data_IF_685020585832
#
_entry.id   IF_685020585832
#
_cell.length_a   1.000
_cell.length_b   1.000
_cell.length_c   1.000
_cell.angle_alpha   90.00
_cell.angle_beta   90.00
_cell.angle_gamma   90.00
#
_symmetry.space_group_name_H-M   'P 1'
#
loop_
_entity.id
_entity.type
_entity.pdbx_description
1 polymer ?
#
# COMPACT_ATOMS: atom_id res chain seq x y z
N UNK A 1 5.88 8.81 -15.73
CA UNK A 1 5.64 9.16 -17.12
C UNK A 1 7.09 8.31 -17.46
N UNK A 2 7.46 7.79 -18.66
CA UNK A 2 8.91 7.60 -19.29
C UNK A 2 9.70 8.78 -19.71
N UNK A 3 10.84 8.32 -19.22
CA UNK A 3 11.72 9.31 -19.17
C UNK A 3 13.06 9.22 -20.00
N UNK A 4 13.27 10.12 -21.05
CA UNK A 4 14.50 9.38 -21.67
C UNK A 4 16.06 10.78 -21.50
N UNK A 5 16.90 10.64 -21.04
CA UNK A 5 17.88 11.64 -20.79
C UNK A 5 19.51 11.39 -21.56
N UNK A 6 20.12 12.15 -22.19
CA UNK A 6 21.68 12.50 -23.39
C UNK A 6 22.13 12.64 -21.55
N UNK A 7 22.60 11.11 -20.79
CA UNK A 7 23.65 11.23 -20.15
C UNK A 7 25.32 12.12 -20.44
N UNK A 8 25.84 11.80 -21.67
CA UNK A 8 26.70 12.07 -22.15
C UNK A 8 26.29 11.99 -23.29
N UNK A 9 26.67 12.93 -24.46
CA UNK A 9 27.07 13.32 -26.05
C UNK A 9 27.03 12.06 -26.54
N UNK A 10 25.64 11.02 -26.84
CA UNK A 10 25.44 9.87 -27.81
C UNK A 10 25.26 9.03 -26.90
N UNK A 11 25.48 9.12 -25.13
CA UNK A 11 24.73 8.20 -24.63
C UNK A 11 23.23 8.72 -23.93
N UNK A 12 22.32 7.54 -24.10
CA UNK A 12 20.92 8.04 -23.88
C UNK A 12 20.27 6.64 -22.61
N UNK A 13 19.87 7.39 -21.72
CA UNK A 13 19.74 6.62 -20.68
C UNK A 13 18.11 6.98 -20.18
N UNK A 14 16.84 5.98 -20.29
CA UNK A 14 15.29 5.84 -19.68
C UNK A 14 14.92 5.42 -18.84
N UNK A 15 14.13 5.06 -18.83
CA UNK A 15 12.85 4.26 -17.48
C UNK A 15 12.05 4.35 -18.19
N UNK A 16 11.07 3.24 -18.06
CA UNK A 16 9.62 2.77 -18.69
C UNK A 16 8.90 2.17 -17.49
N UNK A 17 7.43 3.29 -17.29
CA UNK A 17 6.73 2.54 -16.12
C UNK A 17 5.83 1.46 -16.91
N UNK A 18 5.97 -0.11 -16.82
CA UNK A 18 4.77 -0.75 -17.27
C UNK A 18 4.54 -1.68 -16.22
N UNK A 19 2.83 -2.29 -16.51
CA UNK A 19 2.42 -3.33 -15.83
C UNK A 19 2.86 -4.72 -15.46
N UNK A 20 2.69 -4.53 -14.85
CA UNK A 20 2.83 -6.51 -14.65
C UNK A 20 1.54 -7.20 -15.23
N UNK A 21 1.70 -8.19 -15.49
CA UNK A 21 0.93 -8.55 -16.21
C UNK A 21 -0.28 -9.46 -15.93
N UNK A 22 -0.16 -10.40 -14.57
CA UNK A 22 -1.12 -11.07 -14.12
C UNK A 22 -0.92 -10.43 -12.50
N UNK A 23 -2.34 -9.96 -12.00
CA UNK A 23 -2.81 -9.27 -11.03
C UNK A 23 -3.78 -10.60 -10.18
N UNK A 24 -3.34 -11.03 -9.07
CA UNK A 24 -4.23 -11.92 -8.06
C UNK A 24 -4.77 -10.86 -6.73
N UNK A 25 -6.11 -10.62 -7.11
CA UNK A 25 -7.13 -9.43 -6.29
C UNK A 25 -7.42 -10.77 -4.96
N UNK A 26 -6.74 -10.36 -3.88
CA UNK A 26 -7.47 -11.35 -2.43
C UNK A 26 -8.96 -10.51 -2.13
N UNK A 27 -9.92 -10.86 -2.04
CA UNK A 27 -11.06 -10.87 -1.65
C UNK A 27 -11.76 -10.84 -0.22
N UNK A 28 -11.83 -10.72 0.85
CA UNK A 28 -12.30 -11.21 1.80
C UNK A 28 -13.78 -11.56 2.05
N UNK A 29 -13.93 -13.06 2.27
CA UNK A 29 -15.38 -13.36 2.51
C UNK A 29 -15.94 -14.14 3.55
N UNK A 30 -15.22 -14.09 4.56
CA UNK A 30 -15.70 -14.91 5.69
C UNK A 30 -17.05 -14.41 6.30
N UNK A 31 -16.10 -13.46 7.83
CA UNK A 31 -17.29 -13.02 8.53
C UNK A 31 -18.13 -11.84 8.03
N UNK A 32 -17.94 -11.02 6.89
CA UNK A 32 -18.50 -10.30 6.47
C UNK A 32 -18.38 -10.20 4.72
N UNK A 33 -19.48 -9.71 3.82
CA UNK A 33 -18.90 -9.25 2.57
C UNK A 33 -17.85 -8.46 2.22
N UNK A 34 -16.48 -8.26 1.53
CA UNK A 34 -16.16 -7.09 1.58
C UNK A 34 -16.14 -6.70 -0.17
N UNK A 35 -17.63 -6.15 -0.42
CA UNK A 35 -17.49 -5.61 -1.52
C UNK A 35 -16.55 -4.69 -2.30
N UNK A 36 -16.32 -3.61 -1.70
CA UNK A 36 -15.56 -2.85 -1.94
C UNK A 36 -14.11 -2.89 -2.29
N UNK A 37 -13.41 -4.04 -1.33
CA UNK A 37 -12.00 -4.81 -0.99
C UNK A 37 -12.18 -5.49 -2.61
N UNK A 38 -12.93 -5.61 -3.99
CA UNK A 38 -13.01 -6.77 -5.05
C UNK A 38 -13.15 -5.36 -6.13
N UNK A 39 -14.05 -3.93 -5.38
CA UNK A 39 -14.06 -3.04 -6.43
C UNK A 39 -12.38 -2.56 -6.67
N UNK A 40 -12.11 -2.08 -5.18
CA UNK A 40 -10.77 -1.58 -4.94
C UNK A 40 -9.54 -2.45 -5.35
N UNK A 41 -9.69 -3.20 -5.91
CA UNK A 41 -8.40 -3.90 -6.33
C UNK A 41 -8.61 -4.62 -7.67
N UNK A 42 -9.52 -4.59 -7.67
CA UNK A 42 -9.67 -4.99 -9.50
C UNK A 42 -9.78 -4.06 -10.10
N UNK A 43 -10.26 -3.22 -9.83
CA UNK A 43 -10.29 -1.50 -10.81
C UNK A 43 -9.36 -1.30 -11.09
N UNK A 44 -8.34 -1.35 -9.92
CA UNK A 44 -6.90 -0.50 -9.88
C UNK A 44 -6.00 -1.28 -10.61
N UNK A 45 -6.43 -2.44 -10.33
CA UNK A 45 -5.56 -3.45 -11.28
C UNK A 45 -5.99 -3.23 -12.98
N UNK A 46 -7.24 -3.25 -13.56
CA UNK A 46 -7.58 -3.07 -14.39
C UNK A 46 -7.37 -1.58 -14.81
N UNK A 47 -7.38 -0.56 -14.49
CA UNK A 47 -6.67 0.57 -14.86
C UNK A 47 -4.99 0.71 -15.16
N UNK A 48 -4.37 0.30 -14.30
CA UNK A 48 -3.09 -0.31 -14.35
C UNK A 48 -2.65 -0.61 -15.84
N UNK A 49 -3.55 -1.37 -16.24
CA UNK A 49 -3.44 -2.10 -17.76
C UNK A 49 -2.79 -3.70 -17.53
N UNK A 50 -3.02 -4.24 -16.32
CA UNK A 50 -2.84 -5.59 -16.17
C UNK A 50 -3.54 -6.40 -16.93
N UNK A 51 -2.77 -7.40 -17.59
CA UNK A 51 -3.41 -8.33 -18.96
C UNK A 51 -4.32 -9.34 -18.49
N UNK A 52 -3.82 -9.83 -17.26
CA UNK A 52 -4.68 -11.18 -16.57
C UNK A 52 -4.97 -10.48 -15.45
N UNK A 53 -6.42 -10.69 -14.62
CA UNK A 53 -6.84 -10.19 -13.24
C UNK A 53 -7.64 -11.23 -12.38
N UNK A 54 -7.12 -11.93 -11.64
CA UNK A 54 -7.51 -12.64 -11.03
C UNK A 54 -8.25 -12.43 -9.15
N UNK A 55 -9.28 -13.14 -8.94
CA UNK A 55 -9.83 -12.40 -7.97
C UNK A 55 -10.50 -13.92 -7.01
N UNK A 56 -10.09 -14.08 -5.98
CA UNK A 56 -10.26 -15.22 -5.11
C UNK A 56 -10.48 -14.59 -3.84
N UNK A 57 -12.17 -15.42 -3.20
CA UNK A 57 -12.70 -15.11 -1.81
C UNK A 57 -12.82 -16.62 -1.28
N UNK A 58 -12.71 -16.59 -0.09
CA UNK A 58 -13.79 -17.86 0.38
C UNK A 58 -14.96 -17.79 0.30
N UNK A 59 -15.18 -19.35 -0.43
CA UNK A 59 -16.65 -19.89 -0.13
C UNK A 59 -17.37 -19.81 1.20
N UNK A 60 -18.87 -19.93 1.02
CA UNK A 60 -19.44 -20.06 1.99
C UNK A 60 -20.26 -21.28 1.65
N UNK A 61 -20.42 -22.21 2.93
CA UNK A 61 -21.07 -23.25 2.64
C UNK A 61 -22.34 -23.54 2.43
N UNK A 62 -22.61 -23.96 1.09
CA UNK A 62 -23.95 -24.37 0.44
C UNK A 62 -24.15 -22.51 -0.26
N UNK A 63 -23.47 -21.68 -0.26
CA UNK A 63 -23.21 -20.43 -1.30
C UNK A 63 -22.51 -20.24 -2.14
N UNK A 64 -21.35 -20.89 -1.92
CA UNK A 64 -20.04 -20.70 -2.36
C UNK A 64 -19.62 -18.93 -2.48
N UNK A 65 -18.79 -18.22 -2.99
CA UNK A 65 -18.51 -16.82 -3.04
C UNK A 65 -19.50 -16.25 -3.52
N UNK A 66 -19.93 -15.03 -2.55
CA UNK A 66 -20.97 -14.18 -2.27
C UNK A 66 -21.65 -13.77 -3.52
N UNK A 67 -22.59 -13.99 -3.75
CA UNK A 67 -22.90 -12.69 -5.27
C UNK A 67 -22.92 -11.87 -5.30
N UNK A 68 -22.98 -10.81 -4.57
CA UNK A 68 -22.05 -9.44 -4.75
C UNK A 68 -20.67 -9.51 -4.51
N UNK A 69 -20.23 -10.50 -3.82
CA UNK A 69 -18.57 -9.92 -4.54
C UNK A 69 -18.14 -10.45 -6.01
N UNK A 70 -19.08 -11.35 -6.77
CA UNK A 70 -18.86 -11.83 -8.00
C UNK A 70 -19.46 -10.79 -9.02
N UNK A 71 -20.45 -10.65 -8.35
CA UNK A 71 -21.02 -9.31 -9.02
C UNK A 71 -19.95 -8.27 -9.66
N UNK A 72 -19.64 -7.65 -8.18
CA UNK A 72 -18.48 -6.48 -8.49
C UNK A 72 -16.98 -6.82 -8.41
N UNK A 73 -16.29 -7.71 -8.82
CA UNK A 73 -15.44 -8.47 -9.41
C UNK A 73 -15.06 -8.77 -10.65
N UNK A 74 -16.75 -8.96 -11.51
CA UNK A 74 -17.22 -9.33 -12.88
C UNK A 74 -16.84 -7.60 -13.38
N UNK A 75 -18.01 -6.90 -12.98
CA UNK A 75 -18.11 -5.49 -13.42
C UNK A 75 -16.92 -4.73 -13.60
N UNK A 76 -16.04 -4.93 -12.10
CA UNK A 76 -14.62 -4.28 -12.36
C UNK A 76 -13.61 -5.01 -13.21
N UNK A 77 -14.10 -6.23 -13.88
CA UNK A 77 -12.91 -6.30 -15.30
C UNK A 77 -12.15 -7.72 -14.22
N UNK A 78 -12.39 -8.30 -13.59
CA UNK A 78 -11.65 -9.85 -13.35
C UNK A 78 -11.74 -10.93 -14.33
N UNK A 79 -10.98 -11.13 -15.00
CA UNK A 79 -10.71 -11.90 -15.88
C UNK A 79 -10.99 -13.40 -15.13
N UNK A 80 -10.84 -14.04 -13.88
CA UNK A 80 -11.07 -14.94 -13.30
C UNK A 80 -11.33 -14.39 -11.82
N UNK A 81 -12.50 -15.66 -11.34
CA UNK A 81 -12.65 -15.60 -10.15
C UNK A 81 -12.95 -17.23 -9.47
N UNK A 82 -12.20 -17.08 -8.38
CA UNK A 82 -12.12 -18.28 -7.81
C UNK A 82 -12.55 -18.81 -6.69
N UNK A 83 -13.24 -19.51 -6.35
CA UNK A 83 -14.30 -20.13 -5.17
C UNK A 83 -12.86 -20.66 -4.01
N UNK A 84 -11.99 -19.93 -3.57
CA UNK A 84 -10.68 -20.49 -2.44
C UNK A 84 -10.53 -19.35 -1.63
N UNK A 85 -10.19 -19.34 -0.78
CA UNK A 85 -9.87 -18.47 0.06
C UNK A 85 -8.52 -18.88 1.39
N UNK A 86 -8.20 -18.24 2.31
CA UNK A 86 -6.84 -18.07 2.51
C UNK A 86 -5.75 -18.23 1.89
N UNK A 87 -4.77 -19.29 2.50
CA UNK A 87 -3.27 -19.30 2.31
C UNK A 87 -3.32 -20.52 0.99
N UNK A 88 -4.87 -20.93 0.63
CA UNK A 88 -4.48 -22.04 -0.36
C UNK A 88 -5.01 -20.91 -1.78
N UNK A 89 -5.45 -19.85 -1.26
CA UNK A 89 -6.10 -18.41 -2.72
C UNK A 89 -5.05 -18.45 -3.23
N UNK A 90 -3.91 -17.88 -2.03
CA UNK A 90 -2.30 -17.03 -2.38
C UNK A 90 -1.79 -18.12 -2.84
N UNK A 91 -1.72 -19.11 -2.32
CA UNK A 91 -0.97 -20.42 -3.09
C UNK A 91 -1.30 -20.64 -4.72
N UNK A 92 -2.55 -20.83 -4.87
CA UNK A 92 -2.99 -20.97 -6.36
C UNK A 92 -2.74 -19.68 -6.93
N UNK A 93 -2.99 -18.31 -6.72
CA UNK A 93 -2.20 -17.37 -7.54
C UNK A 93 -1.26 -17.20 -7.70
N UNK A 94 -0.42 -17.81 -6.99
CA UNK A 94 0.91 -17.68 -6.86
C UNK A 94 1.87 -18.66 -8.15
N UNK A 95 1.58 -19.55 -7.90
CA UNK A 95 1.97 -20.75 -8.34
C UNK A 95 1.29 -20.76 -10.18
N UNK A 96 0.26 -20.56 -10.10
CA UNK A 96 -0.43 -20.80 -11.11
C UNK A 96 -0.98 -22.00 -11.44
N UNK A 97 -1.85 -22.05 -10.04
CA UNK A 97 -2.58 -23.82 -10.41
C UNK A 97 -4.03 -23.88 -11.00
N UNK A 98 -4.68 -24.77 -11.30
CA UNK A 98 -5.90 -24.89 -11.86
C UNK A 98 -6.08 -24.33 -13.38
N UNK A 99 -5.01 -24.29 -14.02
CA UNK A 99 -4.46 -23.60 -15.29
C UNK A 99 -4.63 -21.79 -15.01
N UNK A 100 -4.45 -21.08 -14.13
CA UNK A 100 -3.96 -20.07 -14.38
C UNK A 100 -3.05 -19.94 -14.47
N UNK A 101 -2.54 -18.06 -14.95
CA UNK A 101 -1.25 -18.01 -15.73
C UNK A 101 -1.01 -17.60 -14.00
N UNK A 102 0.92 -17.58 -13.52
CA UNK A 102 1.00 -16.76 -11.96
C UNK A 102 0.66 -15.57 -12.32
N UNK A 103 0.53 -15.43 -10.90
CA UNK A 103 0.68 -13.55 -10.40
C UNK A 103 1.56 -13.19 -10.00
N UNK A 104 2.00 -11.76 -10.80
CA UNK A 104 3.33 -11.08 -10.88
C UNK A 104 3.25 -10.40 -9.36
N UNK A 105 2.19 -9.69 -8.84
CA UNK A 105 1.77 -9.42 -7.47
C UNK A 105 0.32 -10.21 -7.06
N UNK A 106 0.25 -9.93 -5.77
CA UNK A 106 -0.87 -10.17 -4.73
C UNK A 106 -1.37 -8.92 -4.26
N UNK A 107 -2.51 -8.60 -3.98
CA UNK A 107 -3.06 -7.76 -4.10
C UNK A 107 -4.39 -7.92 -2.86
N UNK A 108 -4.55 -7.00 -1.75
CA UNK A 108 -6.21 -7.31 -1.30
C UNK A 108 -5.63 -7.54 0.71
N UNK A 109 -6.26 -6.87 1.14
CA UNK A 109 -6.53 -7.05 3.04
C UNK A 109 -6.65 -8.85 2.87
N UNK A 110 -6.50 -9.36 4.48
CA UNK A 110 -6.91 -10.78 4.63
C UNK A 110 -6.94 -10.75 6.17
N UNK A 111 -6.79 -12.51 6.57
CA UNK A 111 -6.51 -12.79 7.84
C UNK A 111 -4.88 -12.42 8.34
N UNK A 112 -4.39 -13.09 9.42
CA UNK A 112 -2.85 -13.29 9.42
C UNK A 112 -2.48 -14.12 8.92
N UNK A 113 -3.62 -14.84 8.78
CA UNK A 113 -2.56 -16.02 7.83
C UNK A 113 -2.66 -16.12 6.47
N UNK A 114 -3.78 -14.85 5.82
CA UNK A 114 -3.30 -14.55 4.07
C UNK A 114 -1.99 -13.30 4.40
N UNK A 115 -1.96 -12.63 5.10
CA UNK A 115 -0.77 -12.02 5.88
C UNK A 115 0.52 -12.38 5.37
N UNK A 116 0.37 -13.82 6.71
CA UNK A 116 2.04 -14.05 6.75
C UNK A 116 1.99 -15.32 5.41
N UNK A 117 1.02 -15.74 4.44
CA UNK A 117 1.12 -16.34 3.29
C UNK A 117 1.98 -15.75 1.91
N UNK A 118 1.37 -13.84 2.53
CA UNK A 118 1.97 -12.93 1.54
C UNK A 118 3.26 -12.63 1.52
N UNK A 119 3.84 -12.54 3.23
CA UNK A 119 5.24 -12.20 3.42
C UNK A 119 6.04 -13.60 3.22
N UNK A 120 5.74 -14.91 3.07
CA UNK A 120 6.58 -16.06 2.89
C UNK A 120 6.75 -15.96 1.50
N UNK A 121 5.60 -15.21 0.68
CA UNK A 121 5.78 -15.77 -0.65
C UNK A 121 6.51 -14.22 -1.61
N UNK A 122 6.88 -13.16 -1.02
CA UNK A 122 7.26 -12.15 -0.95
C UNK A 122 8.66 -11.85 -1.40
N UNK A 123 9.24 -11.85 -2.41
CA UNK A 123 10.20 -12.12 -3.72
C UNK A 123 10.49 -12.88 -4.86
N UNK A 124 9.23 -13.99 -4.34
CA UNK A 124 9.09 -14.79 -5.58
C UNK A 124 7.67 -14.60 -6.57
N UNK A 125 6.69 -13.17 -5.77
CA UNK A 125 5.97 -12.91 -5.95
C UNK A 125 5.58 -11.51 -5.49
N UNK A 126 5.48 -10.02 -6.04
CA UNK A 126 5.13 -9.03 -5.20
C UNK A 126 3.66 -9.08 -4.54
N UNK A 127 4.03 -7.83 -3.30
CA UNK A 127 2.48 -7.74 -3.14
C UNK A 127 2.19 -6.68 -2.75
N UNK A 128 1.10 -6.16 -2.67
CA UNK A 128 1.04 -4.74 -2.09
C UNK A 128 1.35 -4.17 -0.82
N UNK A 129 1.38 -4.82 -0.20
CA UNK A 129 1.67 -4.65 1.59
C UNK A 129 1.43 -5.49 2.54
N UNK A 130 1.83 -5.80 4.06
CA UNK A 130 1.66 -7.03 4.90
C UNK A 130 0.49 -6.07 5.86
N UNK A 131 -0.65 -6.67 5.59
CA UNK A 131 -1.90 -5.66 6.08
C UNK A 131 -1.91 -6.78 7.61
N UNK A 132 -1.70 -5.62 8.92
CA UNK A 132 -2.39 -6.04 10.27
C UNK A 132 -3.55 -6.03 10.48
N UNK A 133 -4.12 -5.82 11.72
CA UNK A 133 -5.49 -5.65 12.25
C UNK A 133 -5.26 -3.88 11.70
N UNK A 134 -7.13 -3.64 11.25
CA UNK A 134 -6.98 -1.71 10.65
C UNK A 134 -6.27 -1.02 12.27
N UNK A 135 -6.31 -0.61 12.11
CA UNK A 135 -5.50 0.95 13.04
C UNK A 135 -6.38 2.38 12.57
N UNK A 136 -6.83 3.15 13.64
CA UNK A 136 -7.52 4.68 13.20
C UNK A 136 -6.98 5.63 14.30
N UNK A 137 -6.55 6.85 14.55
CA UNK A 137 -6.64 7.43 14.47
C UNK A 137 -7.49 9.05 14.59
N UNK A 138 -7.22 9.39 15.34
CA UNK A 138 -8.57 10.67 15.12
C UNK A 138 -7.62 11.95 16.03
N UNK A 139 -7.29 12.90 15.06
CA UNK A 139 -7.02 14.05 15.60
C UNK A 139 -8.09 15.42 15.99
N UNK A 140 -7.95 15.42 16.95
CA UNK A 140 -9.54 16.57 16.90
C UNK A 140 -9.17 18.20 18.59
N UNK A 141 -9.06 18.47 17.66
CA UNK A 141 -9.23 20.21 18.62
C UNK A 141 -10.54 20.47 19.30
N UNK A 142 -10.24 21.63 20.16
CA UNK A 142 -11.38 21.81 20.80
C UNK A 142 -12.73 21.79 20.36
N UNK A 143 -12.37 22.48 19.29
CA UNK A 143 -13.52 22.58 17.84
C UNK A 143 -15.04 21.40 17.39
N UNK A 144 -14.46 20.90 17.69
CA UNK A 144 -14.11 19.10 17.43
C UNK A 144 -15.57 18.75 18.16
N UNK A 145 -16.73 18.41 17.82
CA UNK A 145 -17.94 17.66 18.10
C UNK A 145 -17.43 15.99 18.82
N UNK A 146 -17.97 16.07 20.10
CA UNK A 146 -17.40 15.19 21.14
C UNK A 146 -18.17 13.74 20.91
N UNK A 147 -19.31 14.16 20.02
CA UNK A 147 -20.14 12.60 19.57
C UNK A 147 -19.93 12.20 18.35
N UNK A 148 -19.34 13.17 17.17
CA UNK A 148 -18.83 12.45 15.82
C UNK A 148 -17.74 12.25 16.11
N UNK A 149 -16.42 12.50 17.10
CA UNK A 149 -15.31 11.91 17.47
C UNK A 149 -15.43 10.15 18.01
N UNK A 150 -16.59 10.37 19.15
CA UNK A 150 -16.30 8.88 20.03
C UNK A 150 -17.19 7.98 19.16
N UNK A 151 -18.01 8.29 17.78
CA UNK A 151 -18.65 7.55 16.63
C UNK A 151 -17.67 6.66 16.12
N UNK A 152 -16.60 8.23 15.23
CA UNK A 152 -15.78 7.49 14.15
C UNK A 152 -14.85 6.27 15.53
N UNK A 153 -14.32 6.80 16.67
CA UNK A 153 -13.73 5.90 16.77
C UNK A 153 -14.39 4.33 17.34
N UNK A 154 -15.72 4.50 17.78
CA UNK A 154 -16.49 3.20 17.91
C UNK A 154 -16.35 2.76 16.36
N UNK A 155 -16.66 3.02 15.29
CA UNK A 155 -17.05 2.64 14.02
C UNK A 155 -15.64 2.15 13.55
N UNK A 156 -14.77 2.50 14.09
CA UNK A 156 -13.16 1.82 13.61
C UNK A 156 -12.83 0.68 14.58
N UNK A 157 -13.31 0.72 16.09
CA UNK A 157 -12.86 -0.44 17.19
C UNK A 157 -13.73 -1.70 16.90
N UNK A 158 -14.99 -1.79 16.26
CA UNK A 158 -15.97 -2.98 15.49
C UNK A 158 -15.04 -3.59 14.74
N UNK A 159 -14.24 -2.84 13.43
CA UNK A 159 -13.39 -4.11 13.05
C UNK A 159 -13.33 -5.61 13.79
N UNK A 160 -12.59 -4.97 14.82
CA UNK A 160 -12.28 -6.23 15.56
C UNK A 160 -11.65 -6.48 17.01
N UNK A 161 -11.63 -7.53 17.77
CA UNK A 161 -10.90 -7.43 19.45
C UNK A 161 -9.59 -6.42 19.53
N UNK A 162 -9.04 -6.45 18.11
CA UNK A 162 -7.19 -6.36 18.42
C UNK A 162 -7.32 -4.73 17.31
N UNK A 163 -8.28 -3.80 17.52
CA UNK A 163 -7.97 -2.99 16.62
C UNK A 163 -7.88 -1.78 16.91
N UNK A 164 -6.80 -1.14 17.32
CA UNK A 164 -6.34 -0.08 17.72
C UNK A 164 -7.15 1.36 17.24
N UNK A 165 -7.66 2.14 18.13
CA UNK A 165 -8.06 3.60 18.27
C UNK A 165 -7.65 4.23 18.70
N UNK A 166 -7.28 5.68 18.57
CA UNK A 166 -6.68 6.47 19.19
C UNK A 166 -7.12 7.62 18.90
N UNK A 167 -7.10 8.43 19.85
CA UNK A 167 -7.59 10.31 19.86
C UNK A 167 -6.38 11.12 20.88
N UNK A 168 -5.44 11.58 19.47
CA UNK A 168 -4.86 12.69 19.99
C UNK A 168 -5.26 14.25 19.74
N UNK A 169 -5.48 14.82 20.94
CA UNK A 169 -6.04 16.21 21.33
C UNK A 169 -5.16 17.25 22.09
N UNK A 170 -5.45 18.28 22.08
CA UNK A 170 -4.87 19.56 22.93
C UNK A 170 -5.92 19.65 23.85
N UNK A 171 -7.23 19.35 23.94
CA UNK A 171 -8.13 20.09 24.76
C UNK A 171 -8.71 18.35 25.72
N UNK A 172 -7.84 18.82 27.11
CA UNK A 172 -8.39 17.60 28.17
C UNK A 172 -10.40 17.60 28.78
N UNK A 173 -10.99 18.43 28.02
CA UNK A 173 -12.09 18.42 28.02
C UNK A 173 -12.77 18.12 27.24
N UNK A 174 -12.51 17.87 25.86
CA UNK A 174 -12.79 17.11 24.95
C UNK A 174 -12.66 15.74 24.90
N UNK A 175 -11.27 15.19 25.27
CA UNK A 175 -11.21 14.36 25.63
C UNK A 175 -11.78 12.91 27.22
N UNK A 176 -12.15 14.03 27.86
CA UNK A 176 -13.12 13.58 29.01
C UNK A 176 -14.49 13.41 28.34
N UNK A 177 -14.61 14.42 27.76
CA UNK A 177 -16.18 14.42 27.12
C UNK A 177 -16.51 12.72 25.88
N UNK A 178 -15.59 12.77 25.04
CA UNK A 178 -15.36 11.50 23.77
C UNK A 178 -15.31 10.53 24.93
N UNK A 179 -14.77 10.68 25.73
CA UNK A 179 -14.55 9.33 27.13
C UNK A 179 -15.59 8.65 27.56
N UNK A 180 -16.54 9.24 28.10
CA UNK A 180 -17.71 9.23 28.33
C UNK A 180 -18.96 8.89 27.92
N UNK A 181 -18.72 8.96 26.42
CA UNK A 181 -19.75 8.66 25.40
C UNK A 181 -19.68 7.34 24.53
N UNK A 182 -18.14 6.81 24.86
CA UNK A 182 -17.46 5.92 23.95
C UNK A 182 -18.46 4.17 24.81
N UNK A 183 -18.50 4.49 26.14
CA UNK A 183 -19.56 2.98 26.39
C UNK A 183 -20.76 3.02 26.22
N UNK A 184 -21.73 3.66 25.96
CA UNK A 184 -23.15 4.01 25.15
C UNK A 184 -23.52 3.80 23.76
N UNK A 185 -22.53 4.56 23.20
CA UNK A 185 -22.10 3.86 22.08
C UNK A 185 -21.80 2.46 21.83
N UNK A 186 -20.66 2.06 22.26
CA UNK A 186 -20.73 0.58 22.47
C UNK A 186 -21.54 -0.18 22.63
N UNK A 187 -22.72 -0.23 23.43
CA UNK A 187 -23.47 -0.71 24.01
C UNK A 187 -24.94 -0.83 22.98
N UNK A 188 -25.10 0.21 22.14
CA UNK A 188 -26.07 0.50 20.92
C UNK A 188 -25.62 -0.86 19.75
N UNK A 189 -24.50 -0.92 19.91
CA UNK A 189 -24.25 -2.06 18.83
C UNK A 189 -24.52 -3.43 18.67
N UNK A 190 -25.17 -3.96 18.02
CA UNK A 190 -25.36 -5.44 17.40
C UNK A 190 -24.36 -6.45 18.17
N UNK A 191 -24.93 -7.09 18.63
CA UNK A 191 -23.90 -8.30 19.95
C UNK A 191 -22.41 -8.27 19.18
N UNK A 192 -21.92 -8.63 17.94
CA UNK A 192 -20.39 -9.34 17.23
C UNK A 192 -20.11 -8.02 17.62
N UNK A 193 -20.40 -6.98 16.97
CA UNK A 193 -19.70 -5.54 17.30
C UNK A 193 -19.63 -5.05 18.24
N UNK A 194 -20.46 -4.93 19.06
CA UNK A 194 -20.07 -4.51 20.31
C UNK A 194 -19.19 -5.43 21.40
N UNK A 195 -18.99 -6.70 21.12
CA UNK A 195 -17.95 -7.38 21.69
C UNK A 195 -16.36 -7.37 20.65
N UNK A 196 -16.60 -7.03 19.96
CA UNK A 196 -15.47 -6.61 19.12
C UNK A 196 -14.78 -5.24 19.77
N UNK A 197 -15.88 -4.09 19.65
CA UNK A 197 -15.45 -2.77 19.79
C UNK A 197 -15.14 -2.81 21.62
N UNK A 198 -15.95 -3.12 22.32
CA UNK A 198 -15.49 -3.16 23.94
C UNK A 198 -14.07 -3.93 24.36
N UNK A 199 -14.11 -5.10 23.53
CA UNK A 199 -12.19 -5.68 23.64
C UNK A 199 -11.54 -4.40 22.93
N UNK A 200 -11.37 -4.18 21.46
CA UNK A 200 -10.57 -3.11 21.18
C UNK A 200 -10.57 -1.89 21.82
N UNK A 201 -11.57 -0.98 22.57
CA UNK A 201 -11.68 0.07 23.66
C UNK A 201 -10.92 -0.39 25.03
N UNK A 202 -11.08 -1.20 25.75
CA UNK A 202 -10.55 -1.57 26.58
C UNK A 202 -9.08 -2.18 26.53
N UNK A 203 -8.34 -2.63 25.42
CA UNK A 203 -6.96 -3.43 25.38
C UNK A 203 -6.01 -2.68 24.29
N UNK A 204 -6.88 -1.98 23.27
CA UNK A 204 -5.72 -1.63 22.63
C UNK A 204 -6.18 -0.13 22.54
N UNK A 205 -7.29 0.86 22.83
CA UNK A 205 -7.44 2.27 22.67
C UNK A 205 -6.15 3.02 23.33
N UNK A 206 -6.27 4.30 23.25
CA UNK A 206 -5.55 5.46 24.10
C UNK A 206 -5.81 6.86 23.76
N UNK A 207 -5.98 7.59 24.55
CA UNK A 207 -6.19 9.00 24.83
C UNK A 207 -5.16 9.50 24.76
N UNK A 208 -4.81 10.41 24.04
CA UNK A 208 -3.40 11.21 24.05
C UNK A 208 -3.62 12.71 24.29
N UNK A 209 -3.49 13.60 25.44
CA UNK A 209 -3.67 15.04 25.42
C UNK A 209 -2.09 15.50 25.31
N UNK A 210 -2.03 15.78 24.02
CA UNK A 210 -0.74 16.85 23.69
C UNK A 210 -1.06 18.08 24.29
N UNK A 211 0.21 19.22 24.48
CA UNK A 211 0.00 20.61 24.67
C UNK A 211 0.05 21.63 23.52
N UNK A 212 0.11 21.30 22.68
CA UNK A 212 -0.40 22.54 21.21
C UNK A 212 -0.36 21.14 19.63
N UNK A 213 -1.11 21.70 18.80
CA UNK A 213 -1.46 21.38 17.37
C UNK A 213 0.21 20.91 17.04
N UNK A 214 1.01 21.14 17.28
CA UNK A 214 2.30 20.51 16.79
C UNK A 214 2.82 19.36 17.19
N UNK A 215 2.73 19.01 18.57
CA UNK A 215 2.73 18.01 19.41
C UNK A 215 2.13 16.86 18.80
N UNK A 216 0.48 17.60 18.04
CA UNK A 216 -0.54 16.09 17.97
C UNK A 216 0.02 16.22 16.98
N UNK A 217 0.26 16.81 15.98
CA UNK A 217 1.00 16.07 14.29
C UNK A 217 2.20 15.45 14.55
N UNK A 218 2.64 15.11 15.41
CA UNK A 218 4.25 15.18 15.81
C UNK A 218 3.97 13.45 16.28
N UNK A 219 3.08 13.53 17.14
CA UNK A 219 2.47 12.36 17.80
C UNK A 219 1.45 11.22 16.62
N UNK A 220 1.01 12.41 15.98
CA UNK A 220 0.61 11.23 14.89
C UNK A 220 1.20 10.55 13.83
N UNK A 221 2.15 11.20 13.30
CA UNK A 221 3.08 10.67 12.31
C UNK A 221 4.44 10.00 13.26
N UNK A 222 4.24 9.34 14.20
CA UNK A 222 4.81 8.67 15.17
C UNK A 222 3.96 7.24 15.11
N UNK A 223 2.86 7.25 15.22
CA UNK A 223 1.85 6.22 15.27
C UNK A 223 1.39 5.91 13.40
N UNK A 224 1.73 6.58 12.59
CA UNK A 224 1.64 6.24 11.48
C UNK A 224 0.55 5.56 10.78
N UNK A 225 -0.46 6.07 11.51
CA UNK A 225 -2.13 5.16 11.44
C UNK A 225 -2.43 4.70 10.31
N UNK A 226 -2.89 3.65 10.08
CA UNK A 226 -3.53 3.47 8.69
C UNK A 226 -4.46 4.04 7.95
N UNK A 227 -5.48 4.81 9.43
CA UNK A 227 -6.87 5.83 9.44
C UNK A 227 -6.43 6.85 10.08
N UNK A 228 -6.71 8.27 9.20
CA UNK A 228 -6.07 9.24 10.03
C UNK A 228 -6.94 10.29 10.01
N UNK A 229 -8.22 10.22 10.69
CA UNK A 229 -9.27 11.47 10.76
C UNK A 229 -8.69 12.70 11.58
N UNK A 230 -8.96 14.28 10.72
CA UNK A 230 -8.48 15.46 11.52
C UNK A 230 -10.03 15.99 11.57
N UNK A 231 -10.41 16.15 12.85
CA UNK A 231 -11.46 16.90 13.49
C UNK A 231 -10.84 18.34 14.00
N UNK A 232 -10.65 19.52 13.62
CA UNK A 232 -10.10 20.27 13.83
C UNK A 232 -9.37 21.61 12.84
N UNK A 233 -9.72 23.10 13.92
CA UNK A 233 -9.61 24.16 12.89
C UNK A 233 -8.20 23.99 11.62
N UNK A 234 -8.18 25.05 10.93
CA UNK A 234 -7.10 25.30 9.52
C UNK A 234 -7.17 23.81 9.39
N UNK A 235 -7.51 22.93 8.18
CA UNK A 235 -7.85 21.81 7.74
C UNK A 235 -6.25 21.83 7.01
N UNK A 236 -6.27 23.21 6.31
CA UNK A 236 -5.35 23.03 5.22
C UNK A 236 -3.37 22.83 5.65
N UNK A 237 -3.58 23.17 7.08
CA UNK A 237 -2.65 23.73 7.91
C UNK A 237 -1.99 22.16 8.21
N UNK A 238 -2.89 20.85 8.95
CA UNK A 238 -2.67 19.89 9.06
C UNK A 238 -2.39 19.01 7.39
N UNK A 239 -3.21 19.21 6.65
CA UNK A 239 -2.91 19.16 5.74
C UNK A 239 -1.57 18.87 4.96
N UNK A 240 -1.04 19.81 5.47
CA UNK A 240 0.27 20.36 4.82
C UNK A 240 1.41 19.84 5.76
N UNK A 241 0.67 19.48 7.08
CA UNK A 241 1.94 19.39 8.39
C UNK A 241 2.54 17.67 8.12
N UNK A 242 0.98 17.09 7.79
CA UNK A 242 0.78 15.66 8.12
C UNK A 242 1.60 14.88 6.98
N UNK A 243 2.65 13.68 7.24
CA UNK A 243 3.24 13.25 6.15
C UNK A 243 2.97 11.39 6.70
N UNK A 244 2.50 11.25 8.14
CA UNK A 244 2.44 9.20 7.93
C UNK A 244 1.10 9.17 8.18
N UNK A 245 0.46 8.86 7.01
CA UNK A 245 -0.86 8.45 7.50
C UNK A 245 -1.29 7.40 6.06
N UNK A 246 -1.96 6.43 6.13
CA UNK A 246 -2.28 5.43 4.97
C UNK A 246 -3.42 6.41 3.88
N UNK A 247 -4.45 7.09 4.68
CA UNK A 247 -5.55 7.70 4.14
C UNK A 247 -5.75 8.59 5.57
N UNK A 248 -5.74 10.21 5.11
CA UNK A 248 -6.18 11.14 5.49
C UNK A 248 -7.99 11.73 5.04
N UNK A 249 -8.67 11.99 6.24
CA UNK A 249 -9.86 12.46 6.51
C UNK A 249 -9.86 13.58 6.80
N UNK A 250 -10.25 14.89 6.06
CA UNK A 250 -10.23 16.22 6.71
C UNK A 250 -11.77 16.88 7.20
N UNK A 251 -11.83 16.93 8.44
CA UNK A 251 -13.12 17.55 8.77
C UNK A 251 -14.12 16.94 9.46
N UNK A 252 -15.13 17.23 10.28
CA UNK A 252 -16.39 16.24 9.93
C UNK A 252 -17.13 15.88 9.22
N UNK A 253 -17.01 16.63 8.04
CA UNK A 253 -18.17 16.06 7.36
C UNK A 253 -17.35 15.18 5.97
N UNK A 254 -16.39 14.71 6.76
CA UNK A 254 -16.05 12.69 6.36
C UNK A 254 -15.42 12.32 7.26
N UNK A 255 -15.65 10.96 6.95
CA UNK A 255 -15.43 10.32 7.83
C UNK A 255 -14.77 8.50 7.03
N UNK A 256 -13.99 7.73 7.80
CA UNK A 256 -13.34 6.58 7.06
C UNK A 256 -14.33 5.59 6.83
N UNK A 257 -15.12 5.61 7.24
CA UNK A 257 -16.83 4.77 6.68
C UNK A 257 -16.92 5.49 5.08
N UNK A 258 -16.79 6.44 4.68
CA UNK A 258 -16.64 7.10 3.21
C UNK A 258 -15.36 6.11 2.60
N UNK A 259 -14.45 6.68 3.08
CA UNK A 259 -12.97 6.03 2.14
C UNK A 259 -13.61 4.70 2.02
N UNK A 260 -13.82 3.66 3.35
CA UNK A 260 -14.12 2.61 2.87
C UNK A 260 -14.99 2.24 1.95
N UNK A 261 -16.03 2.82 1.66
CA UNK A 261 -17.33 2.20 0.79
C UNK A 261 -17.31 3.40 -0.56
N UNK A 262 -17.46 4.71 -0.64
CA UNK A 262 -17.66 5.85 -1.79
C UNK A 262 -17.46 6.64 -1.95
N UNK A 263 -16.11 6.89 -1.23
CA UNK A 263 -15.48 8.33 -1.92
C UNK A 263 -14.28 8.22 -2.45
N UNK A 264 -13.84 7.13 -3.16
CA UNK A 264 -13.36 6.96 -3.91
C UNK A 264 -11.83 6.77 -4.04
N UNK A 265 -11.02 7.12 -2.35
CA UNK A 265 -10.03 6.81 -2.06
C UNK A 265 -10.05 5.35 -1.79
N UNK A 266 -8.56 4.68 -2.33
CA UNK A 266 -8.35 3.10 -1.91
C UNK A 266 -8.19 2.79 -0.74
N UNK A 267 -9.51 1.93 0.02
CA UNK A 267 -9.28 1.61 1.63
C UNK A 267 -8.10 0.46 2.39
N UNK A 268 -7.61 -0.59 1.12
CA UNK A 268 -6.54 -1.25 1.19
C UNK A 268 -5.02 -0.45 1.48
N UNK A 269 -5.00 -0.20 2.68
CA UNK A 269 -4.09 1.24 3.13
C UNK A 269 -2.83 -0.15 3.91
N UNK A 270 -1.88 0.47 4.16
CA UNK A 270 -1.04 -0.08 5.53
C UNK A 270 -1.13 0.13 6.82
N UNK A 271 -1.07 -0.95 7.99
CA UNK A 271 -1.23 -0.62 8.57
C UNK A 271 -0.09 -0.98 9.82
N UNK A 272 -0.66 -0.92 11.02
CA UNK A 272 0.91 -1.34 12.01
C UNK A 272 2.24 -0.14 11.87
N UNK A 273 1.86 1.03 11.55
CA UNK A 273 3.00 2.41 11.54
C UNK A 273 3.74 1.99 9.86
N UNK A 274 3.47 1.04 9.04
CA UNK A 274 3.71 0.84 7.83
C UNK A 274 3.52 2.15 7.30
N UNK A 275 2.65 3.05 7.31
CA UNK A 275 2.36 4.02 6.45
C UNK A 275 3.72 5.27 6.17
N UNK A 276 4.85 4.98 7.42
CA UNK A 276 5.70 5.33 7.61
C UNK A 276 6.52 5.61 6.52
N UNK A 277 6.22 4.44 5.18
CA UNK A 277 7.51 4.32 4.13
C UNK A 277 6.19 3.52 2.94
N UNK A 278 5.22 3.76 3.25
CA UNK A 278 4.71 3.40 1.88
C UNK A 278 3.09 4.18 2.01
N UNK A 279 2.17 4.25 0.82
CA UNK A 279 1.08 4.27 1.02
C UNK A 279 0.11 3.33 1.09
N UNK A 280 -1.22 3.68 0.27
CA UNK A 280 -2.36 2.34 0.15
C UNK A 280 -2.05 1.89 -1.13
N UNK A 281 -2.59 0.93 -1.64
CA UNK A 281 -3.07 0.38 -3.17
C UNK A 281 -3.35 1.59 -3.74
N UNK A 282 -2.55 1.19 -5.00
CA UNK A 282 -2.82 2.75 -5.86
C UNK A 282 -2.24 1.91 -7.58
N UNK A 283 -2.50 2.30 -8.47
CA UNK A 283 -2.02 2.20 -9.56
C UNK A 283 -0.48 1.70 -9.68
N UNK A 284 0.06 2.82 -8.86
CA UNK A 284 1.70 2.27 -9.15
C UNK A 284 1.90 1.08 -8.48
N UNK A 285 1.34 0.17 -7.32
CA UNK A 285 1.61 -0.99 -7.04
C UNK A 285 1.90 -2.28 -7.99
N UNK A 286 0.77 -1.77 -9.04
CA UNK A 286 0.94 -2.59 -9.98
C UNK A 286 1.97 -2.46 -11.28
N UNK A 287 2.26 -1.12 -10.93
CA UNK A 287 3.45 -1.15 -12.02
C UNK A 287 5.05 -1.41 -12.13
N UNK A 288 5.98 -1.41 -12.35
CA UNK A 288 7.30 -1.67 -12.54
C UNK A 288 7.84 -0.50 -13.26
N UNK A 289 8.89 -0.27 -12.85
CA UNK A 289 10.15 0.99 -13.58
C UNK A 289 11.25 0.38 -13.97
N UNK A 290 11.43 -0.06 -15.22
CA UNK A 290 12.81 -0.11 -15.84
C UNK A 290 13.35 0.26 -16.51
N UNK A 291 14.49 0.06 -16.55
CA UNK A 291 15.77 1.10 -17.58
C UNK A 291 16.09 0.45 -18.19
N UNK A 292 16.26 1.67 -19.36
CA UNK A 292 17.17 1.09 -20.71
C UNK A 292 18.14 1.97 -20.63
N UNK A 293 18.99 1.61 -21.86
CA UNK A 293 20.37 2.63 -21.99
C UNK A 293 20.92 2.08 -23.70
N UNK A 294 20.69 3.43 -24.48
CA UNK A 294 21.58 3.41 -25.76
C UNK A 294 23.03 4.41 -25.82
N UNK A 295 23.58 3.45 -26.49
CA UNK A 295 24.51 4.26 -27.15
C UNK A 295 24.93 4.18 -28.63
N UNK A 296 25.34 5.49 -29.05
CA UNK A 296 25.99 5.61 -30.23
C UNK A 296 27.84 4.93 -30.29
N UNK A 297 28.50 5.19 -31.03
CA UNK A 297 29.93 4.79 -31.33
C UNK A 297 31.09 5.34 -30.54
N UNK A 298 30.22 6.87 -30.42
CA UNK A 298 31.41 8.16 -29.88
C UNK A 298 30.68 8.25 -28.42
N UNK A 299 29.50 8.02 -28.38
CA UNK A 299 28.90 7.85 -27.13
C UNK A 299 29.48 6.72 -26.04
N UNK A 300 29.74 5.27 -26.58
CA UNK A 300 30.31 4.58 -25.87
C UNK A 300 31.52 4.82 -25.75
N UNK A 301 32.32 5.35 -26.57
CA UNK A 301 33.78 5.54 -26.13
C UNK A 301 34.49 6.35 -25.04
N UNK A 302 33.14 7.32 -24.31
CA UNK A 302 33.34 8.38 -23.43
C UNK A 302 33.11 7.20 -22.43
N UNK A 303 31.94 6.26 -22.22
CA UNK A 303 31.28 5.69 -21.40
C UNK A 303 32.64 4.54 -20.70
N UNK A 304 32.90 3.33 -22.10
CA UNK A 304 33.51 2.25 -21.82
C UNK A 304 35.52 2.81 -21.33
N UNK A 305 35.71 4.06 -21.46
CA UNK A 305 37.19 4.29 -20.86
C UNK A 305 37.05 4.20 -19.34
N UNK A 306 35.92 5.31 -18.91
CA UNK A 306 34.98 4.88 -17.17
C UNK A 306 34.50 3.14 -17.20
N UNK A 307 34.31 2.79 -17.41
CA UNK A 307 33.93 1.65 -17.32
C UNK A 307 34.97 0.80 -17.23
N UNK A 308 36.05 0.74 -18.03
CA UNK A 308 37.16 -0.04 -17.96
C UNK A 308 37.88 0.22 -16.53
N UNK A 309 38.29 1.22 -16.76
CA UNK A 309 38.97 1.77 -15.50
C UNK A 309 38.19 1.54 -14.05
N UNK A 310 36.94 1.66 -13.86
CA UNK A 310 36.42 1.74 -12.26
C UNK A 310 36.28 0.07 -12.36
N UNK A 311 36.11 -1.08 -13.27
CA UNK A 311 36.17 -2.27 -13.48
C UNK A 311 37.25 -2.90 -12.88
N UNK A 312 38.08 -2.40 -13.41
CA UNK A 312 39.78 -2.60 -12.68
C UNK A 312 40.42 -2.53 -11.44
N UNK A 313 39.58 -1.44 -11.25
CA UNK A 313 39.60 -0.33 -9.53
C UNK A 313 39.07 -1.49 -8.74
N UNK A 314 37.50 -2.08 -9.57
CA UNK A 314 37.13 -3.26 -8.34
C UNK A 314 37.50 -4.84 -8.48
N UNK A 315 38.43 -4.84 -9.13
CA UNK A 315 39.26 -6.07 -9.36
C UNK A 315 37.96 -7.27 -10.22
N UNK A 316 36.78 -6.27 -11.24
CA UNK A 316 35.95 -6.54 -11.97
C UNK A 316 36.56 -6.91 -13.88
N UNK A 317 38.00 -7.88 -13.84
CA UNK A 317 38.58 -7.27 -15.07
C UNK A 317 37.69 -7.97 -16.45
N UNK A 318 36.74 -9.13 -16.37
CA UNK A 318 35.62 -9.58 -17.01
C UNK A 318 34.47 -7.78 -17.95
N UNK A 319 34.35 -7.63 -16.52
CA UNK A 319 33.72 -6.05 -16.66
C UNK A 319 34.37 -5.00 -18.04
N UNK A 320 35.62 -5.08 -17.78
CA UNK A 320 36.50 -4.28 -18.12
C UNK A 320 37.15 -4.73 -19.26
N UNK A 321 37.10 -6.04 -19.92
CA UNK A 321 36.95 -6.47 -20.86
C UNK A 321 35.76 -6.21 -21.77
N UNK A 322 34.69 -5.97 -21.15
CA UNK A 322 33.51 -5.95 -22.34
C UNK A 322 33.08 -4.31 -22.50
N UNK A 323 34.74 -3.19 -21.80
CA UNK A 323 34.30 -1.99 -22.74
C UNK A 323 35.38 -1.58 -23.80
N UNK A 324 36.72 -2.69 -23.10
CA UNK A 324 37.83 -2.65 -23.88
C UNK A 324 37.57 -2.96 -25.23
N UNK A 325 37.13 -4.47 -25.41
CA UNK A 325 37.00 -4.91 -26.81
C UNK A 325 35.99 -4.09 -27.56
N UNK A 326 35.19 -3.04 -27.41
CA UNK A 326 34.44 -2.17 -27.96
C UNK A 326 35.40 -0.93 -28.16
N UNK A 327 35.94 -0.35 -27.33
CA UNK A 327 36.94 0.52 -28.04
C UNK A 327 38.00 0.30 -29.03
N UNK A 328 38.22 -0.94 -28.99
CA UNK A 328 39.11 -1.81 -29.93
C UNK A 328 38.79 -2.18 -31.03
N UNK A 329 37.60 -2.06 -31.15
CA UNK A 329 36.49 -2.66 -31.98
C UNK A 329 36.29 -1.67 -33.30
N UNK A 330 35.90 -0.60 -32.31
CA UNK A 330 35.48 0.99 -33.03
C UNK A 330 36.17 1.91 -33.16
N UNK A 331 36.99 1.67 -32.24
CA UNK A 331 38.66 3.18 -32.84
C UNK A 331 39.55 2.12 -32.90
N UNK A 332 40.31 1.18 -33.83
CA UNK A 332 41.13 0.75 -33.85
C UNK A 332 42.52 0.91 -33.61
N UNK A 333 42.25 2.89 -34.68
CA UNK A 333 43.57 3.66 -34.26
C UNK A 333 44.12 4.49 -33.02
N UNK A 334 43.04 4.35 -32.36
CA UNK A 334 43.83 5.28 -30.77
C UNK A 334 43.87 4.21 -30.02
N UNK A 335 44.71 4.87 -28.86
CA UNK A 335 45.43 4.45 -27.58
C UNK A 335 44.45 5.04 -26.88
N UNK A 336 43.68 4.24 -25.40
CA UNK A 336 43.38 4.81 -24.41
C UNK A 336 44.14 4.11 -23.19
N UNK A 337 44.26 4.70 -22.27
CA UNK A 337 45.06 4.17 -20.74
C UNK A 337 43.70 3.89 -19.90
N UNK A 338 43.52 2.49 -19.68
CA UNK A 338 42.35 1.53 -19.52
C UNK A 338 42.83 1.09 -18.01
N UNK A 339 44.16 1.20 -17.30
CA UNK A 339 44.64 0.57 -15.98
C UNK A 339 43.70 1.46 -15.24
N UNK A 340 43.81 0.78 -14.01
CA UNK A 340 43.48 0.89 -12.61
C UNK A 340 44.00 2.73 -12.15
N UNK A 341 45.18 2.74 -12.59
CA UNK A 341 46.29 3.83 -11.97
C UNK A 341 45.95 5.27 -12.97
N UNK A 342 45.60 5.36 -14.15
CA UNK A 342 45.12 5.96 -14.84
C UNK A 342 44.28 7.51 -15.04
#
# INVERSE_FOLDING_TARGET
SDVDLEIVPGMIAGQKVIPVDAAGCYVPGGRYSHIASAIMTVTTAKVAGCNHIMATSPPRPGVGVAPAIIYAAHICGADTIMALGGVQGIAAMTFGLFGLPKANILVGPGNQFVAEAKRILFGRVGIDMIAGPTDSLVLADKSADPHIVATDLVSQAEHGYNSPVWLVTDSKDLAEDVMNRIPKLINDLPDLNRDNALAAWRDYAEVIVCADREEMAATSDEYAPEHLTVQAEDLDWWRGRLSCYGSLFLGEETTVSYGDKASGTNHVLPTSGAAAYTGGLSVHKYMKIVTWQQATREGSKRVAQATARISRLEGMEGHARAADVRLAKYFPGENFDLSANG
#
